data_IF_774056773330
#
_entry.id   IF_774056773330
#
_cell.length_a   1.000
_cell.length_b   1.000
_cell.length_c   1.000
_cell.angle_alpha   90.00
_cell.angle_beta   90.00
_cell.angle_gamma   90.00
#
_symmetry.space_group_name_H-M   'P 1'
#
loop_
_entity.id
_entity.type
_entity.pdbx_description
1 polymer ?
#
# COMPACT_ATOMS: atom_id res chain seq x y z
N UNK A 1 -9.63 -1.03 -33.21
CA UNK A 1 -8.80 -2.12 -33.80
C UNK A 1 -8.64 -2.91 -31.82
N UNK A 2 -9.66 -4.49 -31.73
CA UNK A 2 -9.41 -5.17 -31.25
C UNK A 2 -7.41 -5.03 -30.93
N UNK A 3 -6.91 -5.04 -29.76
CA UNK A 3 -5.65 -5.26 -29.19
C UNK A 3 -5.35 -6.40 -29.12
N UNK A 4 -4.27 -7.39 -29.92
CA UNK A 4 -4.24 -8.63 -29.15
C UNK A 4 -4.11 -8.88 -27.73
N UNK A 5 -4.33 -9.99 -27.69
CA UNK A 5 -4.03 -10.60 -26.23
C UNK A 5 -2.85 -10.45 -25.80
N UNK A 6 -2.79 -9.68 -24.41
CA UNK A 6 -1.41 -9.92 -23.54
C UNK A 6 -1.65 -10.09 -22.04
N UNK A 7 -0.19 -11.10 -22.45
CA UNK A 7 -0.48 -12.35 -21.10
C UNK A 7 0.37 -11.48 -20.48
N UNK A 8 -0.08 -10.57 -19.05
CA UNK A 8 0.62 -10.70 -18.27
C UNK A 8 1.41 -10.85 -16.91
N UNK A 9 2.50 -11.30 -16.49
CA UNK A 9 2.92 -11.76 -15.07
C UNK A 9 3.05 -10.61 -13.86
N UNK A 10 2.54 -10.38 -13.01
CA UNK A 10 2.75 -9.66 -11.80
C UNK A 10 3.39 -9.96 -10.78
N UNK A 11 4.53 -9.83 -10.64
CA UNK A 11 5.62 -10.58 -8.93
C UNK A 11 4.89 -9.21 -7.97
N UNK A 12 3.94 -9.73 -7.14
CA UNK A 12 3.53 -9.47 -6.24
C UNK A 12 2.87 -10.06 -4.87
N UNK A 13 3.94 -9.97 -3.70
CA UNK A 13 3.47 -10.22 -2.64
C UNK A 13 3.81 -10.27 -1.25
N UNK A 14 3.76 -10.77 -0.22
CA UNK A 14 4.60 -10.31 1.16
C UNK A 14 3.46 -9.38 1.81
N UNK A 15 3.50 -8.57 1.83
CA UNK A 15 2.23 -7.61 2.63
C UNK A 15 1.36 -6.96 1.39
N UNK A 16 0.16 -6.03 2.31
CA UNK A 16 -0.94 -5.62 1.59
C UNK A 16 -0.48 -4.48 0.57
N UNK A 17 0.82 -3.84 1.20
CA UNK A 17 0.93 -2.62 0.84
C UNK A 17 1.65 -2.93 -1.16
N UNK A 18 1.91 -3.60 -1.14
CA UNK A 18 2.78 -4.38 -2.85
C UNK A 18 1.63 -5.03 -3.49
N UNK A 19 0.33 -5.67 -2.29
CA UNK A 19 -0.90 -6.54 -3.04
C UNK A 19 -1.62 -5.54 -3.64
N UNK A 20 -2.44 -5.10 -3.17
CA UNK A 20 -3.84 -3.78 -3.54
C UNK A 20 -3.50 -2.90 -4.77
N UNK A 21 -1.74 -2.41 -4.51
CA UNK A 21 -1.84 -1.76 -5.74
C UNK A 21 -1.75 -2.71 -7.27
N UNK A 22 -0.87 -3.41 -6.99
CA UNK A 22 -1.06 -5.17 -8.33
C UNK A 22 -2.51 -5.45 -8.61
N UNK A 23 -2.98 -5.65 -7.87
CA UNK A 23 -4.57 -5.48 -8.13
C UNK A 23 -5.08 -4.67 -8.58
N UNK A 24 -5.27 -3.38 -7.83
CA UNK A 24 -5.85 -2.36 -8.63
C UNK A 24 -4.93 -1.96 -10.21
N UNK A 25 -4.28 -2.09 -10.56
CA UNK A 25 -3.26 -2.28 -12.17
C UNK A 25 -3.52 -3.82 -12.89
N UNK A 26 -3.84 -4.80 -12.23
CA UNK A 26 -4.17 -6.21 -13.16
C UNK A 26 -6.03 -5.87 -13.40
N UNK A 27 -6.90 -5.16 -12.76
CA UNK A 27 -8.08 -5.24 -12.57
C UNK A 27 -8.47 -4.40 -14.23
N UNK A 28 -7.50 -3.26 -13.97
CA UNK A 28 -7.16 -2.20 -15.11
C UNK A 28 -7.13 -2.75 -16.38
N UNK A 29 -6.16 -3.55 -16.41
CA UNK A 29 -5.53 -4.27 -17.54
C UNK A 29 -7.03 -5.20 -17.95
N UNK A 30 -7.94 -5.75 -17.41
CA UNK A 30 -8.54 -6.89 -17.87
C UNK A 30 -9.51 -5.91 -18.20
N UNK A 31 -9.73 -4.58 -17.21
CA UNK A 31 -11.23 -3.84 -17.81
C UNK A 31 -10.98 -3.25 -19.26
N UNK A 32 -9.96 -2.97 -19.78
CA UNK A 32 -9.29 -2.43 -20.86
C UNK A 32 -9.39 -3.66 -22.12
N UNK A 33 -9.23 -4.25 -21.68
CA UNK A 33 -9.32 -5.67 -22.81
C UNK A 33 -9.44 -7.00 -21.63
N UNK A 34 -10.77 -7.48 -21.99
CA UNK A 34 -11.02 -8.61 -21.32
C UNK A 34 -10.59 -9.79 -21.54
N UNK A 35 -9.87 -9.84 -23.15
CA UNK A 35 -9.06 -11.21 -23.44
C UNK A 35 -7.66 -10.99 -22.69
N UNK A 36 -7.15 -10.10 -21.89
CA UNK A 36 -6.11 -9.95 -21.32
C UNK A 36 -5.73 -11.02 -19.98
N UNK A 37 -4.50 -11.64 -20.13
CA UNK A 37 -4.55 -12.51 -18.84
C UNK A 37 -3.62 -12.23 -18.00
N UNK A 38 -3.92 -11.60 -16.44
CA UNK A 38 -2.81 -11.81 -15.55
C UNK A 38 -2.97 -12.71 -14.79
N UNK A 39 -1.55 -13.36 -14.42
CA UNK A 39 -0.96 -14.45 -13.63
C UNK A 39 -0.11 -13.91 -12.45
N UNK A 40 -0.26 -13.36 -11.32
CA UNK A 40 0.48 -13.48 -10.19
C UNK A 40 1.34 -14.98 -9.55
N UNK A 41 2.27 -14.15 -9.14
CA UNK A 41 3.81 -15.10 -8.85
C UNK A 41 3.94 -14.30 -7.70
N UNK A 42 3.63 -15.67 -6.34
CA UNK A 42 3.51 -15.22 -4.89
C UNK A 42 4.31 -15.92 -4.02
N UNK A 43 4.07 -15.84 -2.90
CA UNK A 43 5.06 -16.78 -1.85
C UNK A 43 3.76 -17.58 -1.10
N UNK A 44 3.00 -17.68 -1.68
CA UNK A 44 1.80 -19.64 -1.51
C UNK A 44 1.39 -18.92 0.00
N UNK A 45 1.47 -17.95 1.00
CA UNK A 45 0.60 -17.35 1.65
C UNK A 45 -0.78 -17.52 1.51
N UNK A 46 -1.39 -18.23 2.92
CA UNK A 46 -2.77 -18.45 2.86
C UNK A 46 -3.48 -16.92 2.86
N UNK A 47 -3.18 -16.24 3.08
CA UNK A 47 -4.02 -14.79 3.14
C UNK A 47 -3.26 -14.06 1.38
N UNK A 48 -2.34 -14.47 1.35
CA UNK A 48 -1.93 -13.38 -0.10
C UNK A 48 -3.19 -14.43 -1.17
N UNK A 49 -2.61 -15.73 -1.18
CA UNK A 49 -3.81 -16.48 -1.94
C UNK A 49 -5.13 -16.26 -2.02
N UNK A 50 -6.21 -16.72 -0.61
CA UNK A 50 -7.15 -16.22 -0.07
C UNK A 50 -7.44 -14.31 -1.24
N UNK A 51 -6.80 -13.56 -1.21
CA UNK A 51 -6.93 -11.74 -1.63
C UNK A 51 -7.07 -12.12 -2.86
N UNK A 52 -6.31 -12.85 -3.54
CA UNK A 52 -6.14 -13.08 -4.62
C UNK A 52 -7.63 -14.37 -5.77
N UNK A 53 -7.43 -15.14 -4.74
CA UNK A 53 -8.67 -15.86 -5.50
C UNK A 53 -9.65 -15.14 -5.20
N UNK A 54 -10.10 -14.32 -4.13
CA UNK A 54 -11.36 -13.35 -3.83
C UNK A 54 -11.54 -12.78 -5.18
N UNK A 55 -10.30 -11.89 -5.71
CA UNK A 55 -9.97 -11.24 -6.65
C UNK A 55 -10.21 -11.96 -8.30
N UNK A 56 -10.15 -13.11 -8.09
CA UNK A 56 -10.56 -13.66 -9.30
C UNK A 56 -9.24 -14.10 -9.96
N UNK A 57 -8.23 -13.87 -9.55
CA UNK A 57 -6.74 -13.64 -10.28
C UNK A 57 -5.94 -15.49 -10.39
N UNK A 58 -5.34 -15.82 -11.16
CA UNK A 58 -4.78 -17.29 -10.97
C UNK A 58 -3.45 -16.86 -10.11
N UNK A 59 -2.75 -17.35 -9.57
CA UNK A 59 -1.58 -17.57 -8.94
C UNK A 59 -0.63 -18.88 -9.23
N UNK A 60 0.29 -18.52 -9.35
CA UNK A 60 1.94 -19.16 -9.39
C UNK A 60 2.56 -19.16 -8.65
N UNK A 61 3.06 -20.04 -7.71
CA UNK A 61 4.32 -20.03 -6.69
C UNK A 61 5.58 -20.39 -6.89
N UNK A 62 6.76 -19.60 -6.47
CA UNK A 62 7.95 -19.53 -6.75
C UNK A 62 8.44 -19.87 -5.28
N UNK A 63 9.44 -20.44 -5.08
CA UNK A 63 9.79 -21.25 -3.75
C UNK A 63 11.43 -19.79 -3.77
N UNK A 64 11.35 -18.93 -3.11
CA UNK A 64 12.00 -17.90 -2.72
C UNK A 64 11.94 -17.32 -0.79
N UNK A 65 12.77 -16.89 -0.60
CA UNK A 65 13.08 -16.46 1.11
C UNK A 65 13.71 -15.17 0.76
N UNK A 66 12.99 -14.38 2.05
CA UNK A 66 13.49 -13.27 2.49
C UNK A 66 15.40 -13.11 2.68
N UNK A 67 15.81 -12.60 2.14
CA UNK A 67 17.63 -12.34 2.63
C UNK A 67 18.00 -11.32 3.53
N UNK A 68 17.35 -10.23 3.88
CA UNK A 68 17.19 -9.05 4.37
C UNK A 68 16.63 -9.46 6.07
N UNK A 69 17.19 -9.18 7.27
CA UNK A 69 16.95 -9.61 8.51
C UNK A 69 17.19 -10.67 8.78
N UNK A 70 18.26 -11.61 8.49
CA UNK A 70 18.38 -12.89 8.50
C UNK A 70 19.90 -13.11 8.38
N UNK A 71 20.52 -13.46 10.07
CA UNK A 71 21.89 -13.73 10.31
C UNK A 71 22.59 -13.64 8.87
N UNK A 72 23.80 -13.80 8.64
CA UNK A 72 24.95 -14.16 7.61
C UNK A 72 24.78 -15.71 6.93
N UNK A 73 24.72 -16.88 7.78
CA UNK A 73 24.19 -18.28 7.35
C UNK A 73 23.29 -18.56 6.31
N UNK A 74 22.12 -17.38 6.98
CA UNK A 74 20.81 -17.47 6.34
C UNK A 74 20.47 -16.86 4.97
N UNK A 75 21.24 -15.79 4.96
CA UNK A 75 21.19 -14.84 4.00
C UNK A 75 22.05 -15.52 2.87
N UNK A 76 22.95 -16.50 3.12
CA UNK A 76 23.85 -16.77 2.16
C UNK A 76 23.33 -18.02 1.53
N UNK A 77 22.51 -18.90 2.48
CA UNK A 77 21.86 -20.13 2.64
C UNK A 77 20.46 -19.44 1.30
N UNK A 78 20.14 -18.12 1.46
CA UNK A 78 19.01 -18.15 0.49
C UNK A 78 19.31 -17.54 -0.52
N UNK A 79 20.55 -16.63 -0.70
CA UNK A 79 20.88 -16.49 -2.14
C UNK A 79 21.01 -17.38 -3.15
N UNK A 80 21.90 -18.24 -2.19
CA UNK A 80 22.21 -19.82 -3.23
C UNK A 80 20.35 -20.93 -3.66
N UNK A 81 19.86 -19.92 -3.29
CA UNK A 81 18.27 -20.63 -3.87
C UNK A 81 17.65 -19.62 -5.10
N UNK A 82 18.40 -18.20 -5.03
CA UNK A 82 18.03 -17.49 -6.45
C UNK A 82 18.31 -18.26 -7.58
N UNK A 83 19.16 -19.22 -7.93
CA UNK A 83 19.33 -19.61 -9.12
C UNK A 83 18.30 -20.77 -9.61
N UNK A 84 17.58 -21.44 -8.77
CA UNK A 84 15.91 -22.28 -8.10
C UNK A 84 15.26 -21.09 -8.65
N UNK A 85 14.89 -19.77 -8.02
CA UNK A 85 13.77 -19.52 -8.09
C UNK A 85 13.43 -18.53 -9.22
N UNK A 86 14.96 -18.22 -10.07
CA UNK A 86 14.88 -17.27 -11.71
C UNK A 86 14.33 -18.55 -12.64
N UNK A 87 15.10 -20.18 -12.44
CA UNK A 87 14.87 -21.23 -12.98
C UNK A 87 13.09 -21.45 -12.80
N UNK A 88 12.39 -21.04 -11.70
CA UNK A 88 11.13 -21.75 -11.85
C UNK A 88 9.63 -20.21 -12.44
N UNK A 89 11.01 -19.25 -12.21
CA UNK A 89 9.99 -18.27 -12.72
C UNK A 89 10.28 -18.14 -14.53
N UNK A 90 11.55 -18.70 -14.98
CA UNK A 90 11.59 -19.03 -16.28
C UNK A 90 10.16 -19.83 -17.00
N UNK A 91 9.88 -20.94 -16.24
CA UNK A 91 9.10 -22.02 -16.46
C UNK A 91 7.86 -21.44 -16.62
N UNK A 92 7.59 -20.66 -15.16
CA UNK A 92 5.88 -19.74 -15.49
C UNK A 92 5.89 -19.07 -16.64
N UNK A 93 7.04 -18.21 -16.56
CA UNK A 93 7.06 -16.90 -18.08
C UNK A 93 6.54 -17.71 -19.46
N UNK A 94 7.26 -18.90 -19.72
CA UNK A 94 7.22 -19.41 -20.96
C UNK A 94 5.59 -20.35 -20.84
N UNK A 95 5.41 -20.66 -19.85
CA UNK A 95 4.00 -21.62 -19.94
C UNK A 95 3.00 -21.06 -20.01
N UNK A 96 3.03 -19.57 -19.35
CA UNK A 96 1.72 -18.77 -19.57
C UNK A 96 2.13 -17.66 -21.02
N UNK A 97 3.54 -17.75 -21.67
CA UNK A 97 3.62 -17.03 -22.69
C UNK A 97 3.69 -15.79 -22.46
N UNK A 98 4.26 -15.43 -21.50
CA UNK A 98 4.15 -14.06 -21.01
C UNK A 98 4.91 -12.75 -21.67
N UNK A 99 4.19 -11.77 -22.16
CA UNK A 99 4.44 -10.81 -23.00
C UNK A 99 5.28 -9.63 -22.52
N UNK A 100 4.75 -9.64 -20.77
CA UNK A 100 5.10 -8.12 -20.12
C UNK A 100 5.32 -8.81 -18.37
N UNK A 101 6.13 -8.85 -17.88
CA UNK A 101 6.50 -8.67 -16.37
C UNK A 101 6.36 -7.66 -15.86
N UNK A 102 5.42 -7.28 -14.47
CA UNK A 102 5.80 -6.46 -13.66
C UNK A 102 6.01 -6.89 -12.01
N UNK A 103 7.26 -6.04 -11.53
CA UNK A 103 8.22 -6.63 -10.40
C UNK A 103 6.87 -5.49 -9.44
N UNK A 104 6.53 -5.47 -8.27
CA UNK A 104 5.67 -4.73 -7.25
C UNK A 104 7.05 -4.48 -6.23
N UNK A 105 8.13 -5.06 -6.17
CA UNK A 105 9.05 -5.31 -4.99
C UNK A 105 8.77 -6.10 -4.12
N UNK A 106 9.66 -6.34 -2.85
CA UNK A 106 9.69 -7.18 -1.79
C UNK A 106 10.35 -8.47 -2.89
N UNK A 107 10.85 -9.48 -1.64
CA UNK A 107 11.91 -10.40 -2.39
C UNK A 107 11.76 -11.58 -3.34
N UNK A 108 10.22 -11.43 -4.03
CA UNK A 108 10.08 -12.43 -5.04
C UNK A 108 9.96 -11.76 -6.34
N UNK A 109 9.99 -10.51 -6.17
CA UNK A 109 10.16 -9.47 -8.15
C UNK A 109 11.55 -9.62 -8.46
N UNK A 110 12.90 -9.84 -8.05
CA UNK A 110 14.12 -9.88 -8.33
C UNK A 110 13.99 -11.27 -9.24
N UNK A 111 13.66 -12.64 -8.69
CA UNK A 111 14.08 -13.29 -9.46
C UNK A 111 13.25 -13.33 -10.86
N UNK A 112 12.09 -12.95 -10.49
CA UNK A 112 10.79 -13.05 -11.77
C UNK A 112 11.34 -11.68 -12.90
N UNK A 113 11.72 -10.34 -12.00
CA UNK A 113 12.41 -9.57 -13.06
C UNK A 113 13.40 -9.97 -14.25
N UNK A 114 14.48 -11.06 -13.57
CA UNK A 114 15.61 -11.53 -13.54
C UNK A 114 15.77 -13.01 -14.77
N UNK A 115 14.55 -13.55 -14.53
CA UNK A 115 13.92 -14.30 -15.55
C UNK A 115 13.41 -13.84 -16.74
N UNK A 116 12.97 -12.61 -16.88
CA UNK A 116 12.05 -11.96 -18.03
C UNK A 116 13.61 -11.05 -18.45
N UNK A 117 14.28 -10.61 -18.28
CA UNK A 117 15.45 -10.27 -18.89
C UNK A 117 16.39 -11.39 -19.51
N UNK A 118 16.02 -12.39 -18.91
CA UNK A 118 16.77 -13.79 -19.40
C UNK A 118 15.94 -14.46 -20.62
N UNK A 119 14.75 -13.67 -20.04
CA UNK A 119 14.06 -14.44 -21.58
C UNK A 119 13.63 -13.36 -22.55
N UNK A 120 14.24 -12.13 -22.79
CA UNK A 120 14.11 -10.65 -23.30
C UNK A 120 12.16 -10.30 -23.28
N UNK A 121 11.61 -10.75 -22.31
CA UNK A 121 10.39 -10.19 -21.89
C UNK A 121 10.40 -8.88 -21.93
N UNK A 122 9.60 -8.07 -22.18
CA UNK A 122 9.36 -6.96 -21.15
C UNK A 122 8.89 -6.89 -20.23
N UNK A 123 10.04 -5.83 -19.22
CA UNK A 123 10.13 -5.68 -17.58
C UNK A 123 9.68 -5.06 -17.02
N UNK A 124 8.92 -4.34 -15.79
CA UNK A 124 8.60 -3.22 -15.39
C UNK A 124 8.54 -3.20 -14.21
N UNK A 125 8.92 -2.25 -13.27
CA UNK A 125 9.40 -2.50 -11.71
C UNK A 125 8.04 -1.13 -11.02
N UNK A 126 7.69 -1.84 -10.27
CA UNK A 126 6.95 -0.38 -9.21
C UNK A 126 7.70 -0.62 -8.06
N UNK A 127 7.71 0.97 -7.36
CA UNK A 127 8.43 1.49 -6.13
C UNK A 127 7.02 1.87 -6.11
N UNK A 128 6.58 2.23 -4.66
CA UNK A 128 5.09 2.95 -4.09
C UNK A 128 6.32 3.27 -2.91
N UNK A 129 7.35 3.48 -2.65
CA UNK A 129 7.91 3.74 -1.33
C UNK A 129 9.05 4.64 -1.65
N UNK A 130 8.83 6.24 -1.13
CA UNK A 130 9.46 7.23 -0.78
C UNK A 130 10.97 6.99 -1.14
N UNK A 131 11.73 6.11 -0.34
CA UNK A 131 12.82 5.30 -0.38
C UNK A 131 12.94 4.04 -0.89
N UNK A 132 13.85 3.80 -1.92
CA UNK A 132 13.22 2.29 -2.53
C UNK A 132 13.61 0.99 -1.84
N UNK A 133 12.95 0.08 -1.93
CA UNK A 133 13.39 -1.00 -1.60
C UNK A 133 14.74 -1.73 -1.79
N UNK A 134 15.81 -2.68 -1.53
CA UNK A 134 16.53 -3.31 -2.18
C UNK A 134 16.76 -3.90 -3.25
N UNK A 135 15.54 -4.87 -3.16
CA UNK A 135 14.70 -5.37 -4.20
C UNK A 135 14.63 -5.13 -5.89
N UNK A 136 13.87 -3.46 -5.57
CA UNK A 136 13.78 -2.51 -6.61
C UNK A 136 15.14 -2.07 -7.04
N UNK A 137 15.87 -1.91 -6.33
CA UNK A 137 17.23 -0.94 -6.48
C UNK A 137 18.06 -2.05 -7.41
N UNK A 138 18.51 -3.54 -6.73
CA UNK A 138 19.47 -4.37 -7.42
C UNK A 138 18.40 -4.81 -9.06
N UNK A 139 17.21 -4.36 -9.62
CA UNK A 139 16.74 -5.28 -10.18
C UNK A 139 16.49 -3.84 -11.52
N UNK A 140 16.38 -2.45 -10.60
CA UNK A 140 16.28 -1.20 -11.79
C UNK A 140 17.20 -1.27 -12.84
N UNK A 141 18.55 -1.86 -12.62
CA UNK A 141 18.99 -1.73 -14.04
C UNK A 141 18.96 -2.69 -15.49
N UNK A 142 17.96 -3.56 -15.01
CA UNK A 142 17.66 -4.98 -15.91
C UNK A 142 16.11 -3.79 -16.03
N UNK A 143 15.25 -3.51 -15.66
CA UNK A 143 14.46 -3.02 -16.51
C UNK A 143 14.11 -2.02 -17.15
N UNK A 144 12.85 -2.16 -17.84
CA UNK A 144 12.57 -1.28 -19.17
C UNK A 144 12.33 -0.13 -18.93
N UNK A 145 11.21 -0.21 -17.62
CA UNK A 145 10.60 1.17 -17.00
C UNK A 145 10.59 1.47 -15.68
N UNK A 146 10.76 2.00 -14.64
CA UNK A 146 10.52 2.43 -13.32
C UNK A 146 9.26 3.38 -13.17
N UNK A 147 8.31 2.60 -12.19
CA UNK A 147 7.40 3.22 -11.81
C UNK A 147 7.33 3.66 -10.45
N UNK A 148 7.38 4.95 -10.27
CA UNK A 148 7.58 5.38 -8.74
C UNK A 148 6.42 6.35 -8.22
N UNK A 149 6.10 5.98 -7.12
CA UNK A 149 4.92 6.91 -6.11
C UNK A 149 5.68 8.04 -6.45
N UNK A 150 7.13 8.25 -5.50
CA UNK A 150 7.21 9.63 -5.22
C UNK A 150 8.64 10.01 -5.97
N UNK A 151 8.85 11.60 -6.12
CA UNK A 151 9.55 12.48 -6.62
C UNK A 151 10.99 11.52 -6.31
N UNK A 152 11.04 11.93 -4.90
CA UNK A 152 12.94 11.62 -3.80
C UNK A 152 12.90 10.20 -4.67
N UNK A 153 12.41 9.28 -4.97
CA UNK A 153 12.62 8.01 -5.05
C UNK A 153 13.49 8.42 -6.74
N UNK A 154 13.87 9.11 -7.50
CA UNK A 154 13.84 9.36 -8.37
C UNK A 154 15.42 9.09 -8.84
N UNK A 155 16.14 9.68 -8.09
CA UNK A 155 18.01 9.82 -7.95
C UNK A 155 18.63 7.92 -7.58
N UNK A 156 17.81 7.41 -7.55
CA UNK A 156 17.95 5.55 -7.03
C UNK A 156 18.02 4.74 -8.61
N UNK A 157 17.39 5.64 -9.64
CA UNK A 157 17.38 4.58 -11.03
C UNK A 157 17.68 5.56 -11.58
N UNK A 158 17.96 5.68 -13.13
CA UNK A 158 18.01 5.74 -14.72
C UNK A 158 17.15 6.62 -14.77
N UNK A 159 17.55 8.02 -14.99
CA UNK A 159 16.10 9.01 -15.31
C UNK A 159 15.19 8.69 -16.36
N UNK A 160 16.24 8.17 -17.39
CA UNK A 160 15.33 7.67 -19.14
C UNK A 160 14.15 6.78 -18.74
N UNK A 161 14.79 5.94 -17.89
CA UNK A 161 13.63 4.36 -17.37
C UNK A 161 12.45 5.21 -16.31
N UNK A 162 12.49 6.10 -15.61
CA UNK A 162 11.78 6.48 -14.49
C UNK A 162 10.47 7.04 -14.93
N UNK A 163 9.40 6.44 -14.50
CA UNK A 163 7.61 7.68 -14.38
C UNK A 163 7.60 7.86 -13.31
N UNK A 164 7.19 9.09 -13.07
CA UNK A 164 6.33 9.16 -11.40
C UNK A 164 5.19 9.43 -11.76
N UNK A 165 4.21 8.31 -11.29
CA UNK A 165 2.82 8.23 -12.02
C UNK A 165 1.77 7.88 -10.64
N UNK A 166 2.49 7.32 -9.26
CA UNK A 166 1.76 7.52 -8.26
C UNK A 166 2.16 5.92 -7.58
N UNK A 167 0.80 5.40 -6.95
CA UNK A 167 0.69 4.28 -6.49
C UNK A 167 -0.89 3.83 -7.06
N UNK A 168 -1.48 2.98 -7.68
CA UNK A 168 -1.78 2.55 -8.35
C UNK A 168 -3.60 2.61 -7.02
N UNK A 169 -4.58 3.20 -7.21
CA UNK A 169 -5.24 2.92 -5.86
C UNK A 169 -7.14 2.06 -6.24
N UNK A 170 -7.65 1.46 -5.73
CA UNK A 170 -8.94 0.74 -6.64
C UNK A 170 -9.94 1.69 -6.63
N UNK A 171 -11.14 1.54 -7.77
CA UNK A 171 -11.91 2.37 -8.47
C UNK A 171 -12.90 2.56 -7.41
N UNK A 172 -12.78 1.96 -6.34
CA UNK A 172 -13.83 1.98 -5.83
C UNK A 172 -13.89 2.93 -4.20
N UNK A 173 -12.67 3.67 -4.70
CA UNK A 173 -12.30 4.89 -3.46
C UNK A 173 -12.20 5.92 -4.18
N UNK A 174 -12.42 5.82 -5.58
CA UNK A 174 -12.96 7.27 -6.62
C UNK A 174 -14.18 7.68 -6.99
N UNK A 175 -15.44 6.49 -6.10
CA UNK A 175 -16.45 6.51 -6.35
C UNK A 175 -17.31 7.34 -5.55
N UNK A 176 -17.81 8.26 -5.44
CA UNK A 176 -18.34 9.25 -4.61
C UNK A 176 -19.45 8.23 -3.75
N UNK A 177 -19.30 8.33 -2.64
CA UNK A 177 -20.58 7.49 -1.76
C UNK A 177 -20.94 8.45 -0.74
N UNK A 178 -22.79 8.00 -1.03
CA UNK A 178 -23.06 9.22 1.03
C UNK A 178 -22.35 8.62 1.82
N UNK A 179 -22.39 9.73 2.62
CA UNK A 179 -20.88 9.38 3.93
C UNK A 179 -22.37 8.85 4.63
N UNK A 180 -21.92 7.84 5.35
CA UNK A 180 -22.19 7.50 6.43
C UNK A 180 -21.77 8.20 7.44
N UNK A 181 -22.66 9.57 7.49
CA UNK A 181 -22.69 10.30 9.13
C UNK A 181 -23.71 9.16 9.97
N UNK A 182 -22.35 9.19 10.96
CA UNK A 182 -23.27 8.42 12.23
C UNK A 182 -23.39 9.38 13.29
N UNK A 183 -25.18 9.70 13.42
CA UNK A 183 -25.14 10.54 14.54
C UNK A 183 -25.44 11.84 14.83
N UNK A 184 -24.29 12.58 13.43
CA UNK A 184 -24.21 14.09 13.78
C UNK A 184 -23.00 14.18 14.38
N UNK A 185 -22.21 13.22 15.00
CA UNK A 185 -20.34 13.42 15.19
C UNK A 185 -19.58 13.46 14.02
N UNK A 186 -18.84 13.76 14.37
CA UNK A 186 -17.38 13.88 13.56
C UNK A 186 -16.56 12.04 13.31
N UNK A 187 -16.40 11.69 12.56
CA UNK A 187 -15.88 10.20 12.42
C UNK A 187 -14.12 10.03 12.60
N UNK A 188 -13.52 9.67 13.55
CA UNK A 188 -12.23 9.34 13.97
C UNK A 188 -11.97 7.85 13.11
N UNK A 189 -11.27 7.84 12.27
CA UNK A 189 -11.07 6.50 11.96
C UNK A 189 -9.29 6.02 11.95
N UNK A 190 -9.36 4.81 13.04
CA UNK A 190 -8.38 4.82 13.10
C UNK A 190 -7.97 3.14 12.62
N UNK A 191 -6.32 2.81 12.22
CA UNK A 191 -6.05 1.51 11.66
C UNK A 191 -4.18 1.57 11.74
N UNK A 192 -4.09 0.62 11.56
CA UNK A 192 -2.95 -0.15 11.53
C UNK A 192 -2.21 -0.67 10.84
N UNK A 193 -3.01 -1.04 9.68
CA UNK A 193 -3.20 -1.80 8.68
C UNK A 193 -3.61 -3.39 8.42
N UNK A 194 -3.49 -4.06 7.75
CA UNK A 194 -4.40 -5.96 7.79
C UNK A 194 -3.74 -6.80 9.00
N UNK A 195 -3.17 -6.19 9.67
CA UNK A 195 -2.67 -7.18 10.78
C UNK A 195 -2.86 -6.14 11.81
N UNK A 196 -3.40 -4.68 11.95
CA UNK A 196 -3.91 -3.84 13.13
C UNK A 196 -1.66 -3.14 13.29
N UNK A 197 -1.94 -2.28 14.65
CA UNK A 197 -0.70 -2.07 15.00
C UNK A 197 -1.02 -1.73 16.80
N UNK A 198 -0.58 -2.14 17.82
CA UNK A 198 -0.77 -2.20 19.05
C UNK A 198 -0.55 -1.18 19.79
N UNK A 199 0.61 -0.56 19.14
CA UNK A 199 0.76 0.61 19.45
C UNK A 199 0.26 1.97 19.55
N UNK A 200 -0.79 1.79 18.39
CA UNK A 200 -2.03 2.81 18.16
C UNK A 200 -2.89 2.51 18.63
N UNK A 201 -3.64 1.13 18.90
CA UNK A 201 -4.75 0.86 19.55
C UNK A 201 -4.64 0.95 20.82
N UNK A 202 -3.20 0.68 21.46
CA UNK A 202 -3.10 1.50 23.21
C UNK A 202 -3.38 2.90 23.28
N UNK A 203 -2.47 3.56 22.33
CA UNK A 203 -2.79 4.97 22.64
C UNK A 203 -3.99 5.71 22.01
N UNK A 204 -4.79 5.10 20.96
CA UNK A 204 -6.16 5.53 20.96
C UNK A 204 -6.87 5.65 22.30
N UNK A 205 -6.36 4.19 22.71
CA UNK A 205 -7.60 4.07 24.30
C UNK A 205 -7.08 4.84 25.02
N UNK A 206 -5.76 4.97 25.05
CA UNK A 206 -5.23 5.79 26.40
C UNK A 206 -6.22 7.08 25.93
N UNK A 207 -6.06 8.04 24.20
CA UNK A 207 -5.99 8.93 24.76
C UNK A 207 -7.60 9.57 24.79
N UNK A 208 -8.57 8.14 24.28
CA UNK A 208 -10.12 8.45 24.38
C UNK A 208 -10.38 8.58 26.25
N UNK A 209 -9.58 7.50 26.87
CA UNK A 209 -9.82 7.82 28.42
C UNK A 209 -9.26 9.03 28.84
N UNK A 210 -8.45 9.91 28.42
CA UNK A 210 -7.64 11.30 29.04
C UNK A 210 -8.28 12.13 28.29
N UNK A 211 -9.17 12.62 27.08
CA UNK A 211 -9.79 13.15 26.38
C UNK A 211 -11.33 13.45 26.66
N UNK A 212 -12.33 14.39 27.62
CA UNK A 212 -13.50 14.30 26.85
C UNK A 212 -14.14 14.82 25.68
N UNK A 213 -13.46 15.48 24.97
CA UNK A 213 -13.75 16.89 24.09
C UNK A 213 -13.78 15.42 23.12
N UNK A 214 -12.38 14.70 23.01
CA UNK A 214 -13.00 13.59 22.01
C UNK A 214 -13.67 12.49 22.05
N UNK A 215 -14.04 12.11 22.83
CA UNK A 215 -15.32 11.23 23.62
C UNK A 215 -16.99 11.81 22.66
N UNK A 216 -16.69 13.07 23.34
CA UNK A 216 -18.06 14.03 22.65
C UNK A 216 -17.62 14.30 21.47
N UNK A 217 -17.11 15.07 20.50
CA UNK A 217 -16.72 14.67 19.41
C UNK A 217 -16.89 13.86 18.26
N UNK A 218 -16.31 12.48 18.31
CA UNK A 218 -16.34 11.93 17.64
C UNK A 218 -17.55 10.62 17.94
N UNK A 219 -17.36 10.17 16.78
CA UNK A 219 -17.64 8.59 16.55
C UNK A 219 -16.40 8.24 15.99
N UNK A 220 -16.30 6.67 17.23
CA UNK A 220 -14.82 6.40 16.78
C UNK A 220 -15.13 4.90 15.69
N UNK A 221 -14.32 4.39 14.88
CA UNK A 221 -14.17 3.10 13.82
C UNK A 221 -12.70 2.71 13.75
N UNK A 222 -12.75 1.91 14.60
CA UNK A 222 -11.35 1.30 14.82
C UNK A 222 -11.21 -0.13 14.63
N UNK A 223 -9.79 -0.17 13.44
CA UNK A 223 -9.90 -1.76 12.85
C UNK A 223 -8.12 -1.83 13.91
N UNK A 224 -8.44 -2.91 14.32
CA UNK A 224 -7.46 -3.41 15.38
C UNK A 224 -6.34 -4.13 15.22
N UNK A 225 -6.60 -5.26 13.98
CA UNK A 225 -5.98 -6.82 13.45
C UNK A 225 -6.82 -7.52 14.05
N UNK A 226 -6.32 -8.68 14.05
CA UNK A 226 -7.05 -10.03 14.35
C UNK A 226 -6.72 -10.24 15.70
N UNK A 227 -5.28 -9.92 16.15
CA UNK A 227 -4.89 -10.29 16.87
C UNK A 227 -4.84 -9.68 18.10
N UNK A 228 -5.15 -8.17 18.43
CA UNK A 228 -5.62 -7.28 19.58
C UNK A 228 -7.08 -6.55 19.87
N UNK A 229 -8.06 -7.40 18.98
CA UNK A 229 -9.16 -7.44 18.75
C UNK A 229 -10.09 -7.56 19.93
N UNK A 230 -10.01 -8.35 20.77
CA UNK A 230 -10.51 -8.58 22.03
C UNK A 230 -10.16 -7.96 23.82
N UNK A 231 -8.85 -7.53 22.97
CA UNK A 231 -8.28 -6.64 24.32
C UNK A 231 -8.72 -5.01 24.10
N UNK A 232 -8.49 -5.01 22.79
CA UNK A 232 -9.48 -3.11 22.40
C UNK A 232 -10.55 -3.33 22.45
N UNK A 233 -11.79 -4.48 22.44
CA UNK A 233 -13.07 -4.00 22.61
C UNK A 233 -13.45 -4.23 24.10
N UNK A 234 -12.40 -5.25 24.42
CA UNK A 234 -12.75 -4.92 26.41
C UNK A 234 -12.53 -3.83 26.98
N UNK A 235 -11.38 -2.98 26.12
CA UNK A 235 -11.13 -1.57 27.38
C UNK A 235 -11.97 -0.67 26.70
N UNK A 236 -12.79 -1.11 25.37
CA UNK A 236 -13.71 0.20 25.11
C UNK A 236 -15.24 -0.52 25.74
N UNK A 237 -15.68 -1.48 26.16
CA UNK A 237 -16.26 -1.88 26.86
C UNK A 237 -16.84 -0.93 28.17
N UNK A 238 -16.57 -0.62 28.75
CA UNK A 238 -16.44 0.38 30.38
C UNK A 238 -16.25 1.74 29.94
N UNK A 239 -16.41 1.76 28.59
CA UNK A 239 -15.50 3.56 28.29
C UNK A 239 -16.48 4.92 28.28
N UNK A 240 -17.85 4.50 27.44
CA UNK A 240 -19.38 4.69 27.22
C UNK A 240 -18.87 5.87 26.28
N UNK A 241 -17.67 5.44 25.27
CA UNK A 241 -17.28 5.94 23.90
C UNK A 241 -18.12 5.25 23.07
N UNK A 242 -18.92 6.20 21.91
CA UNK A 242 -19.08 5.88 20.62
C UNK A 242 -18.21 5.29 19.24
N UNK A 243 -17.88 3.74 19.82
CA UNK A 243 -17.16 3.00 18.90
C UNK A 243 -17.54 1.38 18.19
N UNK A 244 -17.65 1.81 17.06
CA UNK A 244 -17.28 0.75 16.37
C UNK A 244 -15.58 -0.26 16.54
N UNK A 245 -15.41 -1.38 17.01
CA UNK A 245 -14.41 -2.05 17.15
C UNK A 245 -14.40 -3.08 15.99
N UNK A 246 -13.48 -3.31 15.32
CA UNK A 246 -13.37 -4.78 14.34
C UNK A 246 -12.33 -5.32 13.86
N UNK A 247 -12.26 -6.23 13.55
CA UNK A 247 -10.41 -6.96 13.29
C UNK A 247 -10.20 -6.16 12.22
N UNK A 248 -11.00 -6.23 11.17
CA UNK A 248 -10.88 -5.96 9.57
C UNK A 248 -11.81 -5.25 9.19
N UNK A 249 -11.26 -4.12 8.08
CA UNK A 249 -12.13 -3.28 7.17
C UNK A 249 -12.39 -3.92 5.75
N UNK A 250 -13.47 -4.59 5.77
CA UNK A 250 -13.86 -4.68 4.02
C UNK A 250 -14.48 -3.49 3.81
N UNK A 251 -14.79 -2.70 4.04
CA UNK A 251 -15.75 -1.53 3.38
C UNK A 251 -14.59 -0.33 3.56
N UNK A 252 -13.36 -0.38 3.53
CA UNK A 252 -12.31 0.78 3.61
C UNK A 252 -12.83 2.00 3.26
N UNK A 253 -13.16 1.61 1.42
CA UNK A 253 -13.58 3.14 0.49
C UNK A 253 -14.75 3.94 1.42
N UNK A 254 -16.03 3.46 1.63
CA UNK A 254 -16.83 3.88 2.16
C UNK A 254 -16.14 4.56 3.72
N UNK A 255 -15.60 3.48 4.50
CA UNK A 255 -15.37 4.01 5.86
C UNK A 255 -14.37 5.30 5.64
N UNK A 256 -13.53 4.76 4.62
CA UNK A 256 -12.11 6.55 4.49
C UNK A 256 -12.95 7.39 3.75
N UNK A 257 -13.77 7.54 3.16
CA UNK A 257 -14.68 8.83 2.70
C UNK A 257 -15.58 9.10 3.65
N UNK A 258 -16.09 9.18 4.88
CA UNK A 258 -17.21 9.07 5.47
C UNK A 258 -15.98 9.33 7.00
N UNK A 259 -14.38 9.41 7.07
CA UNK A 259 -13.18 10.05 8.17
C UNK A 259 -13.62 11.12 7.93
N UNK A 260 -13.43 11.94 8.92
CA UNK A 260 -12.97 13.51 9.55
C UNK A 260 -11.50 13.33 9.63
N UNK A 261 -10.79 12.47 10.14
CA UNK A 261 -9.90 12.49 10.30
C UNK A 261 -9.51 11.13 10.75
N UNK A 262 -8.08 10.65 10.38
CA UNK A 262 -7.81 9.25 10.13
C UNK A 262 -6.16 9.36 10.80
N UNK A 263 -6.20 8.04 12.10
CA UNK A 263 -4.76 7.94 12.49
C UNK A 263 -4.65 6.94 12.22
N UNK A 264 -3.59 6.69 11.30
CA UNK A 264 -2.92 5.43 10.66
C UNK A 264 -1.66 4.88 11.08
N UNK A 265 -1.43 3.87 10.10
CA UNK A 265 0.69 3.57 9.33
C UNK A 265 0.48 4.43 8.31
N UNK A 266 1.59 4.66 8.14
CA UNK A 266 2.36 5.30 6.90
C UNK A 266 2.93 4.32 5.34
N UNK A 267 2.31 3.26 5.03
CA UNK A 267 2.02 2.38 4.09
C UNK A 267 1.71 3.09 2.75
N UNK A 268 2.18 2.96 1.79
CA UNK A 268 2.42 3.75 1.17
C UNK A 268 1.34 2.82 -0.05
N UNK A 269 0.22 2.12 0.08
CA UNK A 269 -0.70 1.98 -0.53
C UNK A 269 -1.92 2.67 0.69
N UNK A 270 -1.72 2.94 1.94
CA UNK A 270 -2.35 3.28 2.85
C UNK A 270 -2.81 5.38 2.26
N UNK A 271 -1.19 5.71 1.75
CA UNK A 271 -1.18 7.33 1.44
C UNK A 271 -1.43 7.55 0.39
N UNK A 272 -1.33 6.56 -0.70
CA UNK A 272 -2.48 6.99 -2.29
C UNK A 272 -3.63 6.93 -1.72
N UNK A 273 -4.65 6.31 -1.12
CA UNK A 273 -5.88 6.04 -0.45
C UNK A 273 -6.56 7.19 0.22
N UNK A 274 -5.64 7.44 1.23
CA UNK A 274 -5.74 8.54 2.06
C UNK A 274 -5.63 9.95 0.96
N UNK A 275 -4.81 10.06 0.04
CA UNK A 275 -4.66 10.88 -0.90
C UNK A 275 -5.94 11.10 -1.84
N UNK A 276 -6.49 10.06 -2.61
CA UNK A 276 -7.10 10.19 -3.50
C UNK A 276 -9.13 10.58 -2.76
N UNK A 277 -9.30 9.94 -1.35
CA UNK A 277 -10.58 10.29 -0.46
C UNK A 277 -9.99 11.71 0.19
N UNK A 278 -8.90 12.69 -0.29
CA UNK A 278 -8.38 14.25 0.50
C UNK A 278 -8.59 14.07 1.68
N UNK A 279 -7.76 13.16 2.78
CA UNK A 279 -8.05 12.86 4.39
C UNK A 279 -7.39 13.44 4.98
N UNK A 280 -7.27 14.41 5.97
CA UNK A 280 -6.23 14.90 6.94
C UNK A 280 -5.84 13.65 7.77
N UNK A 281 -3.96 13.88 8.21
CA UNK A 281 -4.05 12.59 8.91
C UNK A 281 -2.84 12.41 9.63
N UNK A 282 -3.37 11.64 10.67
CA UNK A 282 -2.49 11.61 12.34
C UNK A 282 -1.38 10.45 11.91
N UNK A 283 -0.18 10.21 10.76
CA UNK A 283 0.84 9.28 10.48
C UNK A 283 1.88 8.74 11.09
N UNK A 284 1.36 7.48 12.05
CA UNK A 284 2.65 6.59 13.11
C UNK A 284 3.53 5.50 12.18
N UNK A 285 4.32 6.12 11.93
CA UNK A 285 5.52 5.28 10.76
C UNK A 285 5.68 3.60 11.91
N UNK A 286 5.42 2.50 10.83
CA UNK A 286 6.29 1.54 11.62
C UNK A 286 7.46 1.87 11.71
N UNK A 287 8.30 1.35 12.97
CA UNK A 287 9.61 1.57 13.44
C UNK A 287 10.17 0.39 12.88
N UNK A 288 10.20 -0.93 12.50
CA UNK A 288 10.71 -1.74 11.98
C UNK A 288 10.50 -2.42 10.61
N UNK A 289 10.07 -0.79 9.99
CA UNK A 289 9.79 -0.93 8.36
C UNK A 289 11.42 -1.01 7.84
N UNK A 290 11.41 -2.05 7.05
CA UNK A 290 12.60 -2.21 6.38
C UNK A 290 13.01 -1.06 5.67
N UNK A 291 14.38 -0.38 5.75
CA UNK A 291 15.17 0.83 5.53
C UNK A 291 14.39 2.34 6.27
N UNK A 292 13.41 1.61 7.08
CA UNK A 292 12.76 2.66 7.52
C UNK A 292 11.55 3.75 6.74
N UNK A 293 11.41 2.86 5.34
CA UNK A 293 10.66 2.93 4.78
C UNK A 293 9.09 4.14 4.84
N UNK A 294 8.70 3.83 5.73
CA UNK A 294 7.12 4.27 6.45
C UNK A 294 7.69 5.54 6.90
N UNK A 295 8.58 6.00 8.33
CA UNK A 295 8.86 7.22 8.13
C UNK A 295 9.35 8.25 6.75
N UNK A 296 10.10 7.81 5.92
CA UNK A 296 10.44 8.67 4.61
C UNK A 296 9.05 8.94 4.07
N UNK A 297 8.19 8.02 3.89
CA UNK A 297 7.12 8.14 3.24
C UNK A 297 5.99 9.08 3.83
N UNK A 298 5.61 9.26 5.62
CA UNK A 298 5.44 9.80 6.37
C UNK A 298 6.01 11.20 6.33
N UNK A 299 6.92 11.48 6.72
CA UNK A 299 8.01 12.79 6.00
C UNK A 299 7.37 12.92 4.86
N UNK A 300 7.43 12.58 3.88
CA UNK A 300 7.15 12.90 2.28
C UNK A 300 6.19 13.49 2.32
N UNK A 301 5.37 13.15 3.04
CA UNK A 301 3.70 13.80 3.56
C UNK A 301 3.16 14.92 3.86
N UNK A 302 3.86 14.44 5.41
CA UNK A 302 4.01 16.12 5.94
C UNK A 302 4.21 17.35 5.81
N UNK A 303 5.69 16.83 4.77
CA UNK A 303 6.25 18.15 3.87
C UNK A 303 5.04 19.22 2.95
N UNK A 304 4.00 18.34 2.80
CA UNK A 304 3.04 18.83 1.98
C UNK A 304 2.46 19.82 2.81
N UNK A 305 1.92 19.30 4.13
CA UNK A 305 1.21 19.77 5.05
C UNK A 305 0.19 18.86 4.73
N UNK A 306 -0.44 17.81 4.53
CA UNK A 306 -1.03 16.51 4.21
C UNK A 306 -1.68 16.61 5.39
N UNK A 307 -0.34 15.74 6.43
CA UNK A 307 -0.30 15.11 7.45
C UNK A 307 0.36 15.50 8.30
N UNK A 308 0.06 15.32 10.00
CA UNK A 308 1.05 15.25 10.86
C UNK A 308 1.73 13.65 11.73
N UNK A 309 3.01 14.11 11.39
CA UNK A 309 3.40 12.67 12.03
C UNK A 309 4.09 12.62 13.74
N UNK A 310 3.34 11.31 13.95
CA UNK A 310 4.14 10.92 15.57
C UNK A 310 5.38 9.81 15.45
N UNK A 311 6.27 10.08 15.72
CA UNK A 311 6.97 8.32 15.53
C UNK A 311 6.68 7.88 16.78
N UNK A 312 6.63 6.29 16.73
CA UNK A 312 5.93 5.54 17.75
C UNK A 312 6.65 5.92 18.82
N UNK A 313 7.80 6.03 19.10
CA UNK A 313 8.70 6.42 20.02
C UNK A 313 8.16 7.28 20.90
N UNK A 314 7.41 8.48 20.32
CA UNK A 314 6.76 9.70 20.61
C UNK A 314 5.22 9.50 20.97
N UNK A 315 4.66 8.15 20.37
CA UNK A 315 3.43 7.64 20.54
C UNK A 315 2.83 7.37 22.46
N UNK A 316 2.12 8.45 22.71
CA UNK A 316 1.00 8.31 24.18
C UNK A 316 -0.42 8.58 23.70
N UNK A 317 -0.83 8.68 25.04
CA UNK A 317 -2.42 8.92 24.55
C UNK A 317 -2.14 10.64 25.08
N UNK A 318 -1.56 11.10 25.43
CA UNK A 318 -1.69 12.54 26.12
C UNK A 318 -1.08 12.85 24.28
N UNK A 319 0.10 12.56 23.93
CA UNK A 319 0.34 13.27 22.98
C UNK A 319 -0.61 13.24 21.34
N UNK A 320 -0.98 11.99 21.58
CA UNK A 320 -1.88 11.90 20.31
C UNK A 320 -3.75 13.19 20.75
N UNK A 321 -4.29 12.71 21.93
CA UNK A 321 -5.23 13.14 22.66
C UNK A 321 -4.62 15.08 22.19
N UNK A 322 -3.67 15.19 22.68
CA UNK A 322 -3.13 16.76 22.10
C UNK A 322 -3.51 16.96 20.72
N UNK A 323 -2.82 16.41 20.08
CA UNK A 323 -2.82 16.16 18.51
C UNK A 323 -4.25 16.88 17.65
N UNK A 324 -4.59 15.66 18.37
CA UNK A 324 -6.34 15.62 17.79
C UNK A 324 -6.74 16.92 18.24
N UNK A 325 -7.12 16.90 19.59
CA UNK A 325 -7.55 18.29 19.91
C UNK A 325 -7.27 19.47 19.09
N UNK A 326 -6.22 19.77 18.90
CA UNK A 326 -5.08 21.31 18.39
C UNK A 326 -5.92 21.30 17.04
N UNK A 327 -5.86 19.77 16.21
CA UNK A 327 -6.53 19.94 14.70
C UNK A 327 -8.27 20.24 14.57
N UNK A 328 -8.71 19.64 16.15
CA UNK A 328 -10.17 19.97 15.50
C UNK A 328 -10.45 21.43 16.13
N UNK A 329 -9.73 21.80 17.09
CA UNK A 329 -9.73 23.68 17.50
C UNK A 329 -9.62 24.68 16.01
N UNK A 330 -8.85 23.47 15.34
CA UNK A 330 -8.88 24.89 13.69
C UNK A 330 -8.94 24.10 12.54
N UNK A 331 -10.36 23.76 12.61
CA UNK A 331 -11.56 23.24 11.25
C UNK A 331 -11.10 23.67 9.96
N UNK A 332 -10.48 24.92 10.25
CA UNK A 332 -9.61 25.47 8.80
C UNK A 332 -8.44 24.76 8.09
N UNK A 333 -7.79 24.49 9.39
CA UNK A 333 -6.50 23.79 9.26
C UNK A 333 -6.64 22.46 8.74
N UNK A 334 -7.93 21.70 9.11
CA UNK A 334 -8.25 20.26 9.02
C UNK A 334 -8.84 20.28 7.59
N UNK A 335 -9.69 21.26 7.06
CA UNK A 335 -9.94 21.30 5.70
C UNK A 335 -8.79 21.76 4.67
N UNK A 336 -7.52 22.23 5.03
CA UNK A 336 -6.48 22.62 4.33
C UNK A 336 -5.48 21.06 4.25
N UNK A 337 -5.55 20.81 5.06
CA UNK A 337 -4.99 19.64 5.31
C UNK A 337 -5.32 18.28 4.29
N UNK A 338 -6.65 18.53 4.18
CA UNK A 338 -7.41 17.51 3.41
C UNK A 338 -7.63 18.09 2.05
N UNK A 339 -7.46 19.62 1.69
CA UNK A 339 -7.23 19.52 0.37
C UNK A 339 -5.94 19.33 -0.41
N UNK A 340 -4.46 19.58 0.80
CA UNK A 340 -3.42 19.27 0.74
C UNK A 340 -3.94 17.73 0.14
N UNK A 341 -4.02 16.96 0.38
CA UNK A 341 -4.15 15.29 0.69
C UNK A 341 -4.19 15.63 -0.70
N UNK A 342 -5.71 15.69 -0.99
CA UNK A 342 -6.10 15.41 -2.35
C UNK A 342 -5.48 16.18 -3.46
N UNK A 343 -4.83 17.51 -3.27
CA UNK A 343 -4.12 17.78 -4.60
C UNK A 343 -2.88 16.69 -4.85
N UNK A 344 -2.30 15.88 -3.73
CA UNK A 344 -1.26 14.96 -3.41
C UNK A 344 -1.36 13.71 -4.89
N UNK A 345 -2.64 13.85 -4.41
CA UNK A 345 -3.32 12.32 -5.72
C UNK A 345 -2.54 12.32 -6.73
N UNK A 346 -2.67 11.26 -7.45
CA UNK A 346 -2.24 10.53 -8.91
C UNK A 346 -3.66 10.10 -9.04
N UNK A 347 -4.46 10.52 -9.42
CA UNK A 347 -5.49 10.08 -10.04
C UNK A 347 -6.01 9.03 -11.49
N UNK A 348 -4.61 9.23 -12.56
CA UNK A 348 -4.56 8.81 -13.29
C UNK A 348 -3.28 7.29 -13.27
N UNK A 349 -2.50 7.32 -11.98
CA UNK A 349 -1.99 6.60 -11.70
C UNK A 349 -1.65 5.00 -12.97
N UNK A 350 -3.09 4.33 -12.42
CA UNK A 350 -2.96 3.03 -13.13
C UNK A 350 -3.74 3.35 -14.81
N UNK A 351 -4.17 4.38 -14.91
CA UNK A 351 -4.21 4.38 -16.43
C UNK A 351 -2.59 4.83 -17.29
N UNK A 352 -2.13 5.89 -16.62
CA UNK A 352 -0.78 6.20 -16.90
C UNK A 352 0.33 5.24 -16.89
N UNK A 353 0.08 4.25 -16.11
CA UNK A 353 0.57 2.79 -16.42
C UNK A 353 0.45 1.75 -17.23
N UNK A 354 -0.76 1.93 -17.34
CA UNK A 354 -1.09 0.93 -18.67
C UNK A 354 -0.50 1.52 -20.28
N UNK A 355 -0.55 2.95 -20.03
CA UNK A 355 -0.61 3.45 -21.56
C UNK A 355 1.31 3.19 -21.22
N UNK A 356 2.32 3.77 -20.51
CA UNK A 356 3.43 2.91 -20.80
C UNK A 356 3.85 1.95 -21.12
N UNK A 357 2.83 0.96 -20.57
CA UNK A 357 2.68 -0.55 -20.66
C UNK A 357 2.76 -0.51 -22.26
N UNK A 358 1.62 -0.20 -22.70
CA UNK A 358 1.70 -0.42 -24.18
C UNK A 358 2.32 0.30 -24.96
N UNK A 359 2.93 1.37 -24.45
CA UNK A 359 3.84 2.49 -25.31
C UNK A 359 5.47 1.62 -25.50
N UNK A 360 5.80 0.51 -24.49
CA UNK A 360 6.81 0.02 -24.39
C UNK A 360 6.90 -1.40 -24.97
N UNK A 361 5.70 -1.64 -25.08
CA UNK A 361 5.35 -3.27 -26.02
C UNK A 361 5.21 -2.71 -27.42
N UNK A 362 4.62 -2.11 -28.40
CA UNK A 362 4.55 -1.22 -29.05
C UNK A 362 5.99 -1.21 -29.67
N UNK A 363 6.90 -0.42 -29.30
CA UNK A 363 8.49 -0.26 -29.16
C UNK A 363 8.97 -1.27 -30.07
N UNK A 364 8.19 -2.37 -30.63
CA UNK A 364 8.93 -3.65 -31.09
C UNK A 364 8.76 -3.68 -32.44
N UNK A 365 7.75 -3.15 -32.51
CA UNK A 365 7.04 -3.41 -34.28
C UNK A 365 8.32 -2.50 -34.97
#
# INVERSE_FOLDING_TARGET
MTGAQVNIVIAAGGTGGHLYPAIALAKEFQRQDRENMVTFIGSGKQLENSILAHEGFSVAHIHVKGIVGRGLWASLKNVCLLPKAVWQSMKILRDRSADLVIGTGGYFSPPVVCAAALLKIRRIIMEPNAVPGLANRVVGPIADRVFLAFDGAKHYFHEAKVRVVGTPVREEFFRETTARQQGGKDTLLVFGGSQGAKAINTAVIDALKASSIMRETFAVIHQTGEVDHERVKAAYASSGVDVEVVPFLYDMPQVLQAATLVVARSGAGTLAELAVCGKPSILVPYPHATHNHQEHNARAVEQTGAAVVILEAELTGQRLAHEIERLMSHPERLGEMGAKSFAGRKVDATALMIQECRDLMNAMV
#
